data_IF_213136377908
#
_entry.id   IF_213136377908
#
_cell.length_a   1.000
_cell.length_b   1.000
_cell.length_c   1.000
_cell.angle_alpha   90.00
_cell.angle_beta   90.00
_cell.angle_gamma   90.00
#
_symmetry.space_group_name_H-M   'P 1'
#
loop_
_entity.id
_entity.type
_entity.pdbx_description
1 polymer ?
#
# COMPACT_ATOMS: atom_id res chain seq x y z
N UNK A 1 -21.64 -0.94 17.40
CA UNK A 1 -19.80 -0.33 17.42
C UNK A 1 -19.76 0.74 15.98
N UNK A 2 -19.28 1.66 15.96
CA UNK A 2 -19.45 2.73 15.20
C UNK A 2 -18.12 2.35 14.04
N UNK A 3 -18.54 2.18 12.96
CA UNK A 3 -17.30 2.22 11.71
C UNK A 3 -17.57 3.50 10.84
N UNK A 4 -16.79 4.34 12.03
CA UNK A 4 -15.97 5.60 11.45
C UNK A 4 -15.27 4.73 10.06
N UNK A 5 -15.57 4.80 9.63
CA UNK A 5 -15.08 4.52 8.09
C UNK A 5 -13.97 5.39 7.89
N UNK A 6 -12.86 5.18 7.73
CA UNK A 6 -11.05 5.79 8.32
C UNK A 6 -11.32 6.37 6.92
N UNK A 7 -10.62 7.74 6.48
CA UNK A 7 -10.79 8.34 5.34
C UNK A 7 -9.83 7.35 3.95
N UNK A 8 -8.45 6.98 4.77
CA UNK A 8 -7.79 5.84 4.21
C UNK A 8 -7.97 4.50 4.91
N UNK A 9 -8.01 3.60 3.34
CA UNK A 9 -7.79 1.90 3.80
C UNK A 9 -6.35 1.39 3.99
N UNK A 10 -5.56 1.61 3.14
CA UNK A 10 -3.96 1.30 3.36
C UNK A 10 -3.06 2.55 3.23
N UNK A 11 -2.57 2.48 3.82
CA UNK A 11 -1.31 3.51 3.83
C UNK A 11 0.47 2.89 3.63
N UNK A 12 1.00 3.40 2.84
CA UNK A 12 2.13 2.72 2.31
C UNK A 12 3.41 4.03 2.84
N UNK A 13 4.24 3.20 3.83
CA UNK A 13 5.05 4.31 3.99
C UNK A 13 6.05 4.09 3.62
N UNK A 14 7.07 4.96 3.61
CA UNK A 14 8.38 5.49 3.53
C UNK A 14 9.20 5.99 3.92
N UNK A 15 10.87 5.95 3.81
CA UNK A 15 11.42 5.57 4.98
C UNK A 15 11.61 7.65 5.32
N UNK A 16 11.22 8.14 4.50
CA UNK A 16 11.48 9.49 5.01
C UNK A 16 10.21 9.43 6.14
N UNK A 17 9.15 9.27 5.76
CA UNK A 17 8.05 9.58 6.64
C UNK A 17 7.62 9.08 8.08
N UNK A 18 8.90 7.73 7.91
CA UNK A 18 9.26 6.82 9.37
C UNK A 18 9.97 7.70 10.27
N UNK A 19 11.21 8.02 9.41
CA UNK A 19 12.43 8.96 10.01
C UNK A 19 11.54 10.20 10.71
N UNK A 20 11.26 11.24 9.84
CA UNK A 20 11.04 12.24 10.20
C UNK A 20 9.95 12.36 11.48
N UNK A 21 9.21 11.03 11.54
CA UNK A 21 7.43 11.18 12.23
C UNK A 21 6.82 12.55 12.03
N UNK A 22 6.54 12.56 10.63
CA UNK A 22 4.90 13.43 10.14
C UNK A 22 4.91 12.89 9.09
N UNK A 23 3.47 12.76 9.18
CA UNK A 23 2.74 13.27 10.57
C UNK A 23 2.95 12.46 11.79
N UNK A 24 2.47 12.48 12.85
CA UNK A 24 2.82 11.76 13.61
C UNK A 24 2.10 9.93 13.67
N UNK A 25 2.89 9.14 13.89
CA UNK A 25 2.13 7.47 14.38
C UNK A 25 0.64 8.15 14.37
N UNK A 26 0.41 8.93 15.45
CA UNK A 26 -0.73 8.04 16.55
C UNK A 26 -1.84 8.90 14.91
N UNK A 27 -1.56 10.27 14.02
CA UNK A 27 -2.58 10.80 13.20
C UNK A 27 -2.74 9.69 11.93
N UNK A 28 -1.56 9.17 11.64
CA UNK A 28 -1.48 7.73 10.57
C UNK A 28 -2.05 6.55 11.30
N UNK A 29 -2.43 6.08 12.19
CA UNK A 29 -3.27 5.21 13.01
C UNK A 29 -4.40 5.49 12.70
N UNK A 30 -5.31 6.79 12.85
CA UNK A 30 -6.27 7.58 12.81
C UNK A 30 -6.78 7.72 11.86
N UNK A 31 -6.39 8.16 10.54
CA UNK A 31 -6.44 8.07 9.38
C UNK A 31 -6.84 6.77 8.57
N UNK A 32 -5.54 6.02 8.85
CA UNK A 32 -6.03 4.40 8.20
C UNK A 32 -6.05 3.52 8.40
N UNK A 33 -6.84 2.52 7.65
CA UNK A 33 -7.12 1.09 8.53
C UNK A 33 -6.27 0.26 8.36
N UNK A 34 -4.79 -0.15 7.61
CA UNK A 34 -3.46 -0.40 7.25
C UNK A 34 -2.42 0.00 7.38
N UNK A 35 -1.47 0.27 7.86
CA UNK A 35 -0.12 0.36 7.78
C UNK A 35 1.10 -0.37 7.36
N UNK A 36 1.31 0.00 6.09
CA UNK A 36 2.53 -1.46 5.14
C UNK A 36 3.72 -0.44 4.65
N UNK A 37 4.35 -1.52 5.01
CA UNK A 37 5.93 -0.78 4.38
C UNK A 37 6.55 -2.49 4.02
N UNK A 38 8.12 -2.18 3.67
CA UNK A 38 8.75 -3.41 2.96
C UNK A 38 9.86 -3.40 4.16
N UNK A 39 10.76 -4.51 4.26
CA UNK A 39 11.47 -5.33 4.98
C UNK A 39 12.68 -4.18 5.09
N UNK A 40 13.28 -3.74 3.81
CA UNK A 40 14.38 -2.55 3.22
C UNK A 40 14.32 -1.25 3.83
N UNK A 41 13.53 -1.03 4.23
CA UNK A 41 12.98 0.20 4.57
C UNK A 41 13.14 0.25 6.01
N UNK A 42 12.75 -0.81 6.87
CA UNK A 42 13.51 -1.17 8.07
C UNK A 42 14.48 -1.19 8.29
N UNK A 43 15.53 -1.73 7.82
CA UNK A 43 16.64 -2.52 7.50
C UNK A 43 17.89 -0.78 7.09
N UNK A 44 17.27 -0.26 6.23
CA UNK A 44 17.26 1.33 5.91
C UNK A 44 18.11 2.52 7.41
N UNK A 45 16.86 2.21 8.63
CA UNK A 45 16.86 3.26 9.27
C UNK A 45 18.26 2.70 10.51
N UNK A 46 19.48 3.58 10.40
CA UNK A 46 20.50 2.98 11.00
C UNK A 46 20.45 4.01 12.35
N UNK A 47 19.84 4.91 12.72
CA UNK A 47 20.00 5.42 13.83
C UNK A 47 19.19 4.89 15.03
N UNK A 48 19.85 5.08 16.07
CA UNK A 48 19.45 4.11 17.07
C UNK A 48 18.21 4.37 17.74
N UNK A 49 18.17 5.87 17.68
CA UNK A 49 16.71 6.43 18.52
C UNK A 49 16.02 6.04 17.47
N UNK A 50 15.76 6.36 16.46
CA UNK A 50 14.24 6.27 15.12
C UNK A 50 14.22 5.14 15.25
N UNK A 51 15.07 3.61 15.37
CA UNK A 51 14.69 2.46 15.02
C UNK A 51 14.43 1.98 16.66
N UNK A 52 14.79 2.57 17.71
CA UNK A 52 14.33 1.87 18.82
C UNK A 52 12.99 2.66 19.18
N UNK A 53 12.44 3.64 18.71
CA UNK A 53 11.22 4.19 18.50
C UNK A 53 10.43 3.84 17.19
N UNK A 54 10.88 3.17 16.36
CA UNK A 54 9.94 2.40 15.10
C UNK A 54 9.88 0.63 15.81
N UNK A 55 10.67 0.56 16.64
CA UNK A 55 10.73 -1.08 17.09
C UNK A 55 9.59 -0.77 18.31
N UNK A 56 9.12 -0.06 18.82
CA UNK A 56 8.38 -0.14 20.17
C UNK A 56 6.94 0.68 19.90
N UNK A 57 7.10 1.44 19.12
CA UNK A 57 5.59 2.37 19.06
C UNK A 57 4.82 2.19 17.41
N UNK A 58 5.44 2.34 16.28
CA UNK A 58 5.13 1.72 14.95
C UNK A 58 5.03 0.49 14.68
N UNK A 59 6.06 -0.49 15.03
CA UNK A 59 5.97 -1.69 14.44
C UNK A 59 4.73 -2.70 14.93
N UNK A 60 4.00 -2.56 16.25
CA UNK A 60 2.75 -3.10 16.70
C UNK A 60 1.53 -2.69 15.75
N UNK A 61 2.00 -1.58 14.48
CA UNK A 61 0.72 -1.48 14.33
C UNK A 61 1.12 -1.07 12.76
N UNK A 62 2.08 -1.88 12.05
CA UNK A 62 2.34 -1.79 10.84
C UNK A 62 2.95 -3.30 10.47
N UNK A 63 2.53 -3.25 8.85
CA UNK A 63 2.29 -4.50 8.50
C UNK A 63 3.67 -4.58 7.76
N UNK A 64 4.91 -5.59 7.93
CA UNK A 64 6.04 -5.84 6.65
C UNK A 64 5.41 -6.52 5.75
N UNK A 65 5.29 -6.17 4.28
CA UNK A 65 5.33 -6.91 3.76
C UNK A 65 6.56 -6.94 2.33
N UNK A 66 6.81 -8.09 1.67
CA UNK A 66 7.35 -7.79 0.64
C UNK A 66 6.49 -7.99 -0.66
N UNK A 67 6.79 -7.26 -1.74
CA UNK A 67 5.87 -7.13 -3.16
C UNK A 67 6.67 -8.42 -3.67
N UNK A 68 5.48 -8.79 -4.36
CA UNK A 68 5.39 -10.24 -5.91
C UNK A 68 7.01 -9.96 -6.19
N UNK A 69 7.20 -10.47 -6.72
CA UNK A 69 8.60 -10.52 -8.01
C UNK A 69 7.73 -9.82 -9.16
N UNK A 70 6.29 -10.36 -9.33
CA UNK A 70 5.84 -10.50 -10.89
C UNK A 70 5.95 -8.71 -10.48
N UNK A 71 5.04 -8.06 -9.72
CA UNK A 71 5.04 -6.56 -9.09
C UNK A 71 5.91 -6.07 -9.10
N UNK A 72 7.11 -6.27 -9.25
CA UNK A 72 8.54 -5.29 -8.97
C UNK A 72 9.14 -5.56 -10.19
N UNK A 73 8.24 -6.59 -11.45
CA UNK A 73 8.98 -6.80 -12.78
C UNK A 73 8.08 -5.52 -13.24
N UNK A 74 7.07 -5.10 -13.05
CA UNK A 74 5.72 -4.32 -13.11
C UNK A 74 6.46 -3.21 -13.50
N UNK A 75 6.93 -2.35 -12.10
CA UNK A 75 7.63 -1.37 -12.00
C UNK A 75 8.70 -1.56 -12.36
N UNK A 76 9.68 -2.14 -12.33
CA UNK A 76 10.65 -1.78 -12.97
C UNK A 76 10.72 -1.40 -14.85
N UNK A 77 9.75 -2.52 -15.06
CA UNK A 77 9.98 -2.16 -16.64
C UNK A 77 9.15 -0.95 -17.19
N UNK A 78 8.13 -0.22 -15.95
CA UNK A 78 7.75 0.81 -16.08
C UNK A 78 8.46 2.08 -16.11
N UNK A 79 9.55 1.99 -15.02
CA UNK A 79 9.74 3.09 -14.72
C UNK A 79 11.55 2.85 -15.94
N UNK A 80 11.91 1.80 -16.32
CA UNK A 80 12.60 2.01 -17.22
C UNK A 80 12.23 2.75 -18.53
N UNK A 81 10.51 2.37 -18.97
CA UNK A 81 10.15 3.06 -19.94
C UNK A 81 10.07 4.68 -19.64
N UNK A 82 9.64 5.36 -18.42
CA UNK A 82 9.43 6.28 -18.17
C UNK A 82 11.10 7.40 -17.73
N UNK A 83 12.38 6.51 -17.62
CA UNK A 83 13.87 6.93 -17.16
C UNK A 83 14.23 7.09 -16.56
N UNK A 84 12.83 6.80 -15.02
CA UNK A 84 13.97 6.67 -13.68
C UNK A 84 14.15 5.88 -13.52
N UNK A 85 13.88 4.98 -13.81
CA UNK A 85 15.25 3.49 -13.28
C UNK A 85 16.76 3.75 -12.74
N UNK A 86 17.11 5.04 -13.41
CA UNK A 86 17.82 5.31 -13.30
C UNK A 86 18.23 5.94 -12.30
N UNK A 87 17.28 6.73 -11.29
CA UNK A 87 17.33 7.21 -10.29
C UNK A 87 16.64 6.94 -8.97
N UNK A 88 15.91 6.09 -8.65
CA UNK A 88 15.27 5.13 -8.08
C UNK A 88 16.08 4.02 -7.58
N UNK A 89 16.20 4.38 -5.71
CA UNK A 89 16.83 3.24 -5.42
C UNK A 89 15.86 1.50 -5.56
N UNK A 90 16.58 0.73 -4.81
CA UNK A 90 16.02 -0.50 -4.62
C UNK A 90 14.77 -0.48 -4.03
N UNK A 91 14.77 0.06 -2.63
CA UNK A 91 13.98 0.13 -1.52
C UNK A 91 12.90 0.90 -2.21
N UNK A 92 12.79 2.32 -3.17
CA UNK A 92 11.82 2.77 -3.88
C UNK A 92 11.09 2.34 -4.54
N UNK A 93 11.70 1.45 -5.91
CA UNK A 93 10.95 -0.23 -6.73
C UNK A 93 10.04 -0.63 -5.56
N UNK A 94 10.83 -1.12 -4.73
CA UNK A 94 10.37 -2.30 -3.54
C UNK A 94 8.52 -1.55 -3.17
N UNK A 95 8.64 -0.16 -2.55
CA UNK A 95 7.49 0.70 -1.79
C UNK A 95 6.35 0.56 -2.97
N UNK A 96 6.92 0.81 -4.67
CA UNK A 96 5.91 1.25 -5.44
C UNK A 96 5.37 -0.06 -5.69
N UNK A 97 6.31 -0.80 -5.55
CA UNK A 97 5.69 -2.27 -6.41
C UNK A 97 4.73 -2.69 -5.52
N UNK A 98 5.05 -2.39 -3.85
CA UNK A 98 4.20 -2.97 -2.61
C UNK A 98 2.56 -1.94 -2.87
N UNK A 99 3.11 -0.96 -3.35
CA UNK A 99 1.91 0.05 -3.71
C UNK A 99 0.62 0.09 -4.80
N UNK A 100 1.56 -0.96 -5.77
CA UNK A 100 0.37 -1.51 -7.31
C UNK A 100 -0.13 -2.29 -6.63
N UNK A 101 0.03 -3.56 -5.71
CA UNK A 101 -0.09 -4.95 -5.23
C UNK A 101 -1.27 -4.27 -4.92
N UNK A 102 -1.34 -3.59 -3.41
CA UNK A 102 -2.35 -3.31 -2.43
C UNK A 102 -3.44 -2.73 -3.51
N UNK A 103 -3.18 -1.92 -4.51
CA UNK A 103 -3.66 -1.26 -4.82
C UNK A 103 -4.93 -2.36 -6.38
N UNK A 104 -3.79 -3.41 -6.59
CA UNK A 104 -4.80 -4.49 -7.46
C UNK A 104 -5.41 -5.13 -6.43
N UNK A 105 -5.24 -5.55 -5.19
CA UNK A 105 -5.72 -6.61 -4.69
C UNK A 105 -7.02 -5.66 -4.46
N UNK A 106 -7.01 -4.74 -3.61
CA UNK A 106 -8.80 -3.76 -3.36
C UNK A 106 -9.51 -3.81 -4.29
N UNK A 107 -9.09 -3.16 -5.19
CA UNK A 107 -9.47 -2.35 -6.54
C UNK A 107 -10.03 -3.27 -7.71
N UNK A 108 -9.53 -4.66 -7.38
CA UNK A 108 -10.09 -5.66 -8.62
C UNK A 108 -9.47 -5.01 -10.03
N UNK A 109 -8.05 -5.04 -9.78
CA UNK A 109 -6.97 -5.16 -10.77
C UNK A 109 -6.81 -3.65 -10.73
N UNK A 110 -6.28 -3.83 -11.91
CA UNK A 110 -5.30 -2.56 -12.62
C UNK A 110 -5.72 -1.12 -13.82
N UNK A 111 -7.13 -1.18 -13.45
CA UNK A 111 -7.93 -0.51 -14.30
C UNK A 111 -7.80 0.60 -14.52
N UNK A 112 -7.93 1.16 -13.30
CA UNK A 112 -7.11 2.55 -13.71
C UNK A 112 -5.94 3.45 -13.21
N UNK A 113 -4.77 2.17 -13.60
CA UNK A 113 -3.37 1.88 -13.59
C UNK A 113 -2.98 1.97 -15.47
N UNK A 114 -1.86 2.72 -15.22
CA UNK A 114 -1.43 2.74 -17.05
C UNK A 114 -0.22 1.66 -16.62
N UNK A 115 -0.25 0.85 -17.74
CA UNK A 115 0.63 0.33 -18.38
C UNK A 115 1.92 0.43 -18.87
N UNK A 116 1.86 1.49 -19.19
CA UNK A 116 2.84 2.38 -20.16
C UNK A 116 2.91 3.56 -20.04
N UNK A 117 4.06 4.24 -19.59
CA UNK A 117 4.09 6.04 -20.10
C UNK A 117 3.44 6.32 -21.03
N UNK A 118 3.00 7.28 -20.75
CA UNK A 118 1.95 8.30 -21.92
C UNK A 118 0.79 7.98 -22.22
N UNK A 119 -0.13 6.57 -21.57
CA UNK A 119 -0.83 6.09 -22.46
C UNK A 119 -2.40 7.06 -22.08
N UNK A 120 -2.76 7.14 -23.18
CA UNK A 120 -4.01 8.49 -23.31
C UNK A 120 -5.30 8.09 -22.25
N UNK A 121 -5.34 6.63 -22.34
CA UNK A 121 -6.27 5.88 -21.31
C UNK A 121 -6.32 4.69 -20.26
N UNK A 122 -6.54 4.92 -19.45
CA UNK A 122 -6.28 4.10 -17.86
C UNK A 122 -6.71 2.56 -18.87
N UNK A 123 -6.23 1.57 -18.38
CA UNK A 123 -6.25 0.09 -18.45
C UNK A 123 -7.93 -0.66 -18.38
N UNK A 124 -8.75 -0.03 -18.41
CA UNK A 124 -10.15 -0.50 -18.26
C UNK A 124 -11.15 0.47 -17.26
N UNK A 125 -12.23 -0.25 -17.69
CA UNK A 125 -13.73 0.32 -16.93
C UNK A 125 -13.75 0.29 -15.80
N UNK A 126 -13.98 0.93 -14.95
CA UNK A 126 -14.42 0.46 -13.35
C UNK A 126 -14.76 -0.96 -13.05
N UNK A 127 -14.55 -2.15 -12.38
CA UNK A 127 -15.49 -3.15 -12.33
C UNK A 127 -16.43 -2.58 -12.13
N UNK A 128 -17.47 -3.17 -12.41
CA UNK A 128 -18.84 -3.37 -11.67
C UNK A 128 -19.05 -3.56 -10.43
N UNK A 129 -19.36 -2.68 -9.43
CA UNK A 129 -19.78 -3.46 -8.32
C UNK A 129 -20.84 -4.21 -8.55
N UNK A 130 -20.84 -5.50 -8.71
CA UNK A 130 -22.04 -6.48 -8.72
C UNK A 130 -22.05 -6.86 -7.65
N UNK A 131 -23.58 -6.54 -6.94
CA UNK A 131 -23.84 -6.56 -5.76
C UNK A 131 -24.02 -7.85 -5.14
N UNK A 132 -22.68 -8.78 -5.05
CA UNK A 132 -22.90 -10.13 -4.38
C UNK A 132 -22.12 -10.27 -3.20
N UNK A 133 -21.96 -9.64 -2.28
CA UNK A 133 -21.48 -9.06 -0.92
C UNK A 133 -22.89 -8.90 0.06
N UNK A 134 -23.64 -9.14 -0.33
CA UNK A 134 -24.99 -9.08 0.56
C UNK A 134 -26.08 -9.76 0.39
N UNK A 135 -25.52 -11.46 1.05
CA UNK A 135 -26.46 -12.40 0.87
C UNK A 135 -25.79 -13.50 1.23
N UNK A 136 -25.51 -13.23 2.56
CA UNK A 136 -25.52 -14.04 3.56
C UNK A 136 -25.47 -14.07 5.01
N UNK A 137 -26.60 -13.63 5.26
CA UNK A 137 -26.94 -13.30 6.61
C UNK A 137 -28.89 -13.43 6.63
N UNK A 138 -29.45 -14.48 5.41
CA UNK A 138 -30.59 -14.95 6.18
C UNK A 138 -30.86 -16.47 5.76
N UNK A 139 -30.63 -17.33 6.29
CA UNK A 139 -30.74 -18.59 6.67
C UNK A 139 -31.06 -18.71 7.81
N UNK A 140 -32.16 -19.17 8.96
CA UNK A 140 -33.55 -19.38 8.69
C UNK A 140 -34.19 -19.70 10.30
N UNK A 141 -35.77 -19.68 9.90
CA UNK A 141 -36.85 -19.10 10.77
C UNK A 141 -36.64 -19.64 12.04
N UNK A 142 -37.48 -19.45 13.27
CA UNK A 142 -38.43 -19.09 14.70
C UNK A 142 -39.34 -20.70 13.92
N UNK A 143 -39.14 -21.89 14.93
CA UNK A 143 -40.50 -22.57 15.34
C UNK A 143 -40.33 -22.95 16.81
#
# INVERSE_FOLDING_TARGET
MDTATKPVHTLVLDTGAIIKNEPPISSLIAQSESLVTVPAIISEIRDAATRSRVETTLLPFLTIRSPAPASIKVITDFARKTGDLAVLSKPDIQIIALTYEVECERNSGDWRLRRVPGQKRLNGAPPVKTEVDAADEETSPAN
#
